data_IF_048824499208
#
_entry.id   IF_048824499208
#
_cell.length_a   1.000
_cell.length_b   1.000
_cell.length_c   1.000
_cell.angle_alpha   90.00
_cell.angle_beta   90.00
_cell.angle_gamma   90.00
#
_symmetry.space_group_name_H-M   'P 1'
#
loop_
_entity.id
_entity.type
_entity.pdbx_description
1 polymer ?
#
# COMPACT_ATOMS: atom_id res chain seq x y z
N UNK A 1 11.56 -19.37 7.63
CA UNK A 1 12.29 -17.53 7.47
C UNK A 1 13.52 -17.48 8.66
N UNK A 2 14.76 -17.28 7.95
CA UNK A 2 16.02 -17.59 8.64
C UNK A 2 16.72 -18.86 9.43
N UNK A 3 16.22 -19.64 8.99
CA UNK A 3 16.68 -21.27 9.06
C UNK A 3 17.55 -21.43 8.00
N UNK A 4 18.82 -21.80 8.03
CA UNK A 4 19.56 -22.81 7.19
C UNK A 4 19.56 -24.17 7.22
N UNK A 5 18.97 -24.73 5.59
CA UNK A 5 18.44 -25.76 5.14
C UNK A 5 19.72 -27.08 5.54
N UNK A 6 20.81 -26.34 5.03
CA UNK A 6 22.00 -27.41 5.40
C UNK A 6 22.01 -27.45 6.67
N UNK A 7 22.10 -26.89 7.72
CA UNK A 7 22.72 -26.92 9.30
C UNK A 7 21.34 -27.53 9.37
N UNK A 8 19.79 -27.38 9.21
CA UNK A 8 19.18 -27.82 9.70
C UNK A 8 18.92 -29.80 9.34
N UNK A 9 19.25 -30.28 8.10
CA UNK A 9 19.33 -31.21 8.11
C UNK A 9 20.40 -32.11 8.36
N UNK A 10 21.88 -30.89 8.72
CA UNK A 10 22.89 -31.57 9.68
C UNK A 10 22.33 -32.55 10.76
N UNK A 11 21.47 -31.14 11.43
CA UNK A 11 21.15 -31.93 12.68
C UNK A 11 20.01 -32.70 13.17
N UNK A 12 19.45 -32.63 12.23
CA UNK A 12 18.15 -33.97 12.02
C UNK A 12 19.16 -35.40 11.89
N UNK A 13 19.74 -35.39 10.79
CA UNK A 13 20.75 -35.90 10.94
C UNK A 13 21.89 -36.86 11.98
N UNK A 14 22.22 -35.76 12.57
CA UNK A 14 23.05 -36.09 13.95
C UNK A 14 22.10 -36.70 15.18
N UNK A 15 20.80 -35.73 15.67
CA UNK A 15 19.79 -36.66 16.57
C UNK A 15 19.38 -37.93 15.97
N UNK A 16 19.14 -38.67 14.63
CA UNK A 16 18.76 -39.85 14.40
C UNK A 16 20.09 -40.52 14.52
N UNK A 17 21.44 -39.91 14.31
CA UNK A 17 22.23 -41.23 14.39
C UNK A 17 22.76 -41.46 16.14
N UNK A 18 22.47 -40.36 17.00
CA UNK A 18 22.52 -40.44 18.63
C UNK A 18 21.31 -40.82 18.82
N UNK A 19 20.76 -41.36 18.13
CA UNK A 19 19.35 -42.33 18.62
C UNK A 19 18.48 -40.99 19.75
N UNK A 20 18.28 -40.34 19.68
CA UNK A 20 17.34 -39.24 19.99
C UNK A 20 15.76 -39.13 19.63
N UNK A 21 16.33 -39.20 17.94
CA UNK A 21 15.21 -39.49 17.19
C UNK A 21 14.89 -40.99 16.22
N UNK A 22 14.18 -42.14 16.89
CA UNK A 22 14.31 -43.36 16.28
C UNK A 22 13.12 -43.24 15.30
N UNK A 23 13.45 -44.81 14.41
CA UNK A 23 12.04 -44.88 13.21
C UNK A 23 12.75 -44.55 12.10
N UNK A 24 13.29 -43.90 12.25
CA UNK A 24 13.75 -43.01 10.57
C UNK A 24 15.07 -43.88 9.93
N UNK A 25 14.60 -44.33 8.63
CA UNK A 25 15.71 -45.18 7.92
C UNK A 25 16.14 -44.12 6.93
N UNK A 26 15.65 -43.30 6.39
CA UNK A 26 16.19 -42.64 4.91
C UNK A 26 16.06 -41.11 5.32
N UNK A 27 17.08 -40.22 4.90
CA UNK A 27 16.98 -38.65 5.04
C UNK A 27 17.72 -38.32 4.19
N UNK A 28 17.01 -37.56 3.11
CA UNK A 28 17.57 -36.76 1.85
C UNK A 28 16.87 -35.59 1.90
N UNK A 29 17.92 -34.42 1.06
CA UNK A 29 17.41 -33.45 0.66
C UNK A 29 17.23 -33.33 -0.88
N UNK A 30 16.16 -32.87 -1.44
CA UNK A 30 15.15 -33.21 -3.01
C UNK A 30 15.15 -32.19 -3.25
N UNK A 31 15.47 -30.84 -2.57
CA UNK A 31 15.53 -29.50 -3.28
C UNK A 31 15.40 -29.45 -4.51
N UNK A 32 14.79 -28.48 -5.13
CA UNK A 32 15.01 -28.38 -6.64
C UNK A 32 14.82 -26.59 -7.06
N UNK A 33 14.60 -26.61 -8.24
CA UNK A 33 14.00 -24.86 -8.63
C UNK A 33 12.43 -25.16 -8.15
N UNK A 34 11.50 -26.17 -7.86
CA UNK A 34 10.26 -25.76 -7.70
C UNK A 34 10.17 -25.24 -6.01
N UNK A 35 11.01 -25.82 -4.85
CA UNK A 35 10.73 -25.48 -4.11
C UNK A 35 12.12 -26.39 -2.85
N UNK A 36 11.88 -26.01 -1.70
CA UNK A 36 12.67 -27.07 -0.91
C UNK A 36 11.98 -27.84 -0.45
N UNK A 37 12.51 -28.86 -0.82
CA UNK A 37 11.67 -30.46 -0.46
C UNK A 37 13.02 -31.58 0.63
N UNK A 38 12.60 -32.06 1.54
CA UNK A 38 13.57 -32.91 2.90
C UNK A 38 12.32 -34.01 2.47
N UNK A 39 13.24 -35.14 2.61
CA UNK A 39 12.65 -36.34 2.32
C UNK A 39 12.81 -37.23 3.52
N UNK A 40 11.94 -37.67 4.75
CA UNK A 40 12.31 -38.69 5.48
C UNK A 40 11.73 -40.04 5.49
N UNK A 41 11.51 -41.05 5.26
CA UNK A 41 11.51 -42.38 5.40
C UNK A 41 11.53 -43.09 6.86
N UNK A 42 10.28 -43.43 7.01
CA UNK A 42 10.39 -43.73 8.20
C UNK A 42 10.10 -45.67 8.42
N UNK A 43 10.24 -46.22 9.59
CA UNK A 43 10.28 -47.56 9.24
C UNK A 43 8.81 -47.95 9.72
N UNK A 44 8.17 -49.21 9.56
CA UNK A 44 6.54 -49.61 9.46
C UNK A 44 6.18 -49.42 10.61
N UNK A 45 6.31 -49.68 11.59
CA UNK A 45 6.40 -49.73 13.02
C UNK A 45 6.44 -47.89 13.64
N UNK A 46 6.93 -47.24 12.98
CA UNK A 46 6.93 -46.19 13.47
C UNK A 46 5.85 -45.42 13.63
N UNK A 47 5.54 -44.00 14.52
CA UNK A 47 4.56 -43.22 14.85
C UNK A 47 5.04 -41.93 14.06
N UNK A 48 4.27 -41.80 12.90
CA UNK A 48 5.43 -40.62 12.07
C UNK A 48 4.78 -39.37 12.98
N UNK A 49 3.57 -38.94 13.86
CA UNK A 49 3.69 -38.03 14.37
C UNK A 49 4.28 -37.66 15.77
N UNK A 50 4.91 -38.47 16.22
CA UNK A 50 5.82 -39.09 17.47
C UNK A 50 6.89 -38.32 17.17
N UNK A 51 7.42 -38.59 15.61
CA UNK A 51 8.70 -38.56 14.82
C UNK A 51 9.08 -36.76 14.63
N UNK A 52 7.69 -36.34 14.10
CA UNK A 52 7.08 -35.04 13.91
C UNK A 52 7.35 -33.68 14.90
N UNK A 53 6.95 -34.35 15.89
CA UNK A 53 6.68 -33.56 17.33
C UNK A 53 8.28 -33.42 17.73
N UNK A 54 8.52 -34.80 17.72
CA UNK A 54 10.25 -34.43 18.18
C UNK A 54 11.03 -33.95 17.10
N UNK A 55 10.82 -33.96 16.17
CA UNK A 55 11.73 -33.18 14.49
C UNK A 55 11.39 -31.23 15.33
N UNK A 56 10.00 -31.14 15.73
CA UNK A 56 9.69 -29.44 15.80
C UNK A 56 10.31 -29.26 17.34
N UNK A 57 10.35 -29.82 18.50
CA UNK A 57 10.83 -29.81 19.32
C UNK A 57 12.35 -29.60 19.15
N UNK A 58 13.23 -30.45 18.65
CA UNK A 58 14.51 -30.91 18.70
C UNK A 58 15.56 -30.21 18.25
N UNK A 59 14.91 -29.58 16.55
CA UNK A 59 15.29 -28.87 15.71
C UNK A 59 14.43 -27.28 15.48
N UNK A 60 15.22 -26.26 14.93
CA UNK A 60 14.22 -25.07 14.12
C UNK A 60 13.51 -25.54 12.94
N UNK A 61 12.94 -26.78 12.78
CA UNK A 61 12.14 -27.08 11.70
C UNK A 61 10.87 -26.25 12.37
N UNK A 62 10.80 -25.78 13.59
CA UNK A 62 9.55 -24.70 14.29
C UNK A 62 10.66 -23.94 15.17
N UNK A 63 9.96 -22.39 15.07
CA UNK A 63 10.87 -21.55 15.53
C UNK A 63 10.24 -20.01 15.98
N UNK A 64 9.98 -19.61 17.14
CA UNK A 64 9.11 -18.09 16.75
C UNK A 64 10.17 -16.99 16.29
N UNK A 65 9.28 -16.33 15.67
CA UNK A 65 9.39 -15.21 15.23
C UNK A 65 8.83 -14.13 16.19
N UNK A 66 9.79 -12.97 16.95
CA UNK A 66 9.59 -12.02 17.56
C UNK A 66 9.44 -10.48 16.06
N UNK A 67 8.09 -10.54 16.32
CA UNK A 67 7.88 -9.29 15.20
C UNK A 67 8.33 -8.04 16.14
N UNK A 68 9.27 -7.08 15.48
CA UNK A 68 9.70 -5.89 15.55
C UNK A 68 9.47 -5.16 14.77
N UNK A 69 8.27 -4.02 14.17
CA UNK A 69 8.03 -3.44 13.45
C UNK A 69 8.81 -1.72 13.43
N UNK A 70 9.61 -1.44 13.44
CA UNK A 70 10.10 -0.17 13.42
C UNK A 70 9.86 0.61 11.92
N UNK A 71 9.32 1.75 12.78
CA UNK A 71 8.70 2.93 11.55
C UNK A 71 9.46 4.84 11.78
N UNK A 72 8.82 4.96 11.11
CA UNK A 72 9.12 6.40 10.87
C UNK A 72 8.15 7.46 11.39
N UNK A 73 7.60 7.58 12.79
CA UNK A 73 6.92 8.14 12.84
C UNK A 73 6.96 10.04 12.93
N UNK A 74 6.90 10.82 12.22
CA UNK A 74 6.98 12.34 12.31
C UNK A 74 8.68 12.37 11.91
N UNK A 75 9.09 11.87 11.08
CA UNK A 75 10.82 11.99 11.29
C UNK A 75 11.51 11.34 12.24
N UNK A 76 11.19 10.76 13.28
CA UNK A 76 11.56 9.56 14.34
C UNK A 76 11.12 8.61 14.28
N UNK A 77 12.36 7.75 14.54
CA UNK A 77 12.24 5.96 14.91
C UNK A 77 11.91 5.71 15.86
N UNK A 78 10.43 4.76 15.71
CA UNK A 78 9.54 4.91 16.40
C UNK A 78 8.99 2.99 16.68
N UNK A 79 9.12 2.32 17.54
CA UNK A 79 8.76 0.88 17.45
C UNK A 79 7.16 1.01 17.66
N UNK A 80 6.36 0.54 16.45
CA UNK A 80 4.92 0.62 16.76
C UNK A 80 4.11 -0.56 16.51
N UNK A 81 2.89 -1.06 17.49
CA UNK A 81 2.37 -2.24 16.79
C UNK A 81 1.55 -1.85 15.45
N UNK A 82 0.74 -3.41 15.17
CA UNK A 82 0.27 -2.96 14.20
C UNK A 82 -1.09 -2.46 13.76
N UNK A 83 -1.88 -1.88 15.04
CA UNK A 83 -2.53 -1.35 14.64
C UNK A 83 -2.18 0.23 14.54
N UNK A 84 -1.47 1.07 15.25
CA UNK A 84 -0.64 1.99 15.13
C UNK A 84 0.08 2.08 14.03
N UNK A 85 0.70 1.10 12.96
CA UNK A 85 0.82 1.10 11.89
C UNK A 85 -0.10 1.18 10.85
N UNK A 86 -0.88 0.50 10.91
CA UNK A 86 -2.31 0.73 10.22
C UNK A 86 -2.74 2.39 10.57
N UNK A 87 -3.01 2.79 11.27
CA UNK A 87 -3.40 4.32 11.63
C UNK A 87 -2.23 5.12 11.03
N UNK A 88 -1.43 5.10 11.27
CA UNK A 88 -0.31 6.18 10.66
C UNK A 88 -0.44 6.38 9.15
N UNK A 89 -0.56 4.68 8.59
CA UNK A 89 -0.69 4.72 7.13
C UNK A 89 -1.77 5.76 6.39
N UNK A 90 -2.96 5.57 7.44
CA UNK A 90 -4.38 6.36 6.92
C UNK A 90 -4.20 7.48 7.14
N UNK A 91 -3.99 8.27 8.05
CA UNK A 91 -2.95 9.53 8.27
C UNK A 91 -2.49 9.96 7.14
N UNK A 92 -1.25 9.34 6.87
CA UNK A 92 -0.70 9.76 5.78
C UNK A 92 -1.50 9.41 4.38
N UNK A 93 -2.28 8.45 4.23
CA UNK A 93 -2.99 8.82 2.97
C UNK A 93 -3.95 9.73 3.11
N UNK A 94 -4.50 10.69 3.82
CA UNK A 94 -5.96 11.59 4.45
C UNK A 94 -4.19 13.03 3.92
N UNK A 95 -3.56 12.97 4.47
CA UNK A 95 -2.92 14.42 4.27
C UNK A 95 -1.86 14.09 2.69
N UNK A 96 -1.76 13.12 2.07
CA UNK A 96 -1.54 12.97 0.78
C UNK A 96 -2.74 13.64 0.00
N UNK A 97 -4.01 12.85 0.23
CA UNK A 97 -5.28 13.24 -0.80
C UNK A 97 -5.48 14.66 -0.53
N UNK A 98 -5.58 15.21 0.60
CA UNK A 98 -5.55 16.49 0.65
C UNK A 98 -4.79 17.46 0.11
N UNK A 99 -3.41 17.33 0.12
CA UNK A 99 -2.56 18.03 -0.60
C UNK A 99 -2.72 17.54 -1.83
N UNK A 100 -2.71 16.65 -2.20
CA UNK A 100 -3.24 16.43 -4.16
C UNK A 100 -4.17 17.62 -4.15
N UNK A 101 -5.42 17.47 -3.33
CA UNK A 101 -6.37 17.83 -3.82
C UNK A 101 -6.53 19.61 -3.63
N UNK A 102 -5.93 19.90 -2.67
CA UNK A 102 -5.52 21.71 -2.68
C UNK A 102 -4.35 22.21 -3.70
N UNK A 103 -3.14 21.05 -4.65
CA UNK A 103 -3.13 21.40 -5.35
C UNK A 103 -4.15 21.18 -6.75
N UNK A 104 -4.41 20.43 -7.10
CA UNK A 104 -5.64 20.47 -8.35
C UNK A 104 -6.25 21.43 -8.13
N UNK A 105 -6.67 22.05 -6.82
CA UNK A 105 -7.76 22.88 -6.60
C UNK A 105 -7.34 24.15 -7.54
N UNK A 106 -5.88 24.77 -6.89
CA UNK A 106 -5.55 25.62 -7.31
C UNK A 106 -5.21 25.65 -8.56
N UNK A 107 -5.00 24.97 -8.76
CA UNK A 107 -4.29 24.79 -10.69
C UNK A 107 -5.80 24.95 -11.39
N UNK A 108 -6.79 24.69 -11.11
CA UNK A 108 -7.89 24.21 -11.82
C UNK A 108 -8.57 25.95 -11.79
N UNK A 109 -8.61 26.71 -10.32
CA UNK A 109 -8.94 28.21 -10.02
C UNK A 109 -7.90 29.02 -11.07
N UNK A 110 -6.68 28.72 -10.88
CA UNK A 110 -5.54 29.56 -11.76
C UNK A 110 -5.85 29.40 -13.41
N UNK A 111 -6.64 28.06 -14.42
CA UNK A 111 -6.96 28.12 -15.27
C UNK A 111 -8.37 28.90 -15.62
N UNK A 112 -9.10 28.55 -14.95
CA UNK A 112 -10.29 28.97 -14.55
C UNK A 112 -10.44 30.78 -14.99
N UNK A 113 -9.60 31.67 -13.68
CA UNK A 113 -9.18 32.64 -13.63
C UNK A 113 -8.81 33.08 -14.96
N UNK A 114 -7.91 32.46 -15.72
CA UNK A 114 -7.41 32.74 -17.23
C UNK A 114 -8.69 32.88 -18.42
N UNK A 115 -9.17 31.61 -18.29
CA UNK A 115 -10.87 31.68 -18.70
C UNK A 115 -11.88 32.74 -19.10
N UNK A 116 -11.79 32.76 -17.70
CA UNK A 116 -12.77 34.42 -17.36
C UNK A 116 -12.59 35.78 -18.21
N UNK A 117 -10.96 35.76 -18.19
CA UNK A 117 -10.36 36.86 -18.42
C UNK A 117 -10.25 37.46 -20.07
N UNK A 118 -10.61 35.58 -20.92
CA UNK A 118 -10.41 35.29 -22.50
C UNK A 118 -12.11 35.51 -22.74
N UNK A 119 -12.60 34.79 -21.72
CA UNK A 119 -14.34 35.38 -22.11
C UNK A 119 -14.52 36.73 -21.70
N UNK A 120 -14.39 37.61 -21.38
CA UNK A 120 -14.85 39.14 -21.31
C UNK A 120 -13.81 39.75 -22.65
N UNK A 121 -12.86 39.57 -22.22
CA UNK A 121 -12.19 39.51 -23.94
C UNK A 121 -12.56 39.75 -25.28
N UNK A 122 -13.67 38.16 -25.52
CA UNK A 122 -14.26 37.65 -26.11
C UNK A 122 -15.59 38.31 -26.74
N UNK A 123 -15.96 38.96 -25.68
CA UNK A 123 -17.73 39.79 -25.27
C UNK A 123 -17.00 41.35 -25.69
N UNK A 124 -15.79 41.71 -25.82
CA UNK A 124 -15.20 43.19 -26.18
C UNK A 124 -14.42 43.06 -27.13
N UNK A 125 -14.21 42.22 -28.09
CA UNK A 125 -13.06 41.47 -28.70
C UNK A 125 -12.92 42.51 -29.87
N UNK A 126 -13.85 43.34 -29.92
CA UNK A 126 -13.69 44.93 -31.33
C UNK A 126 -12.69 45.69 -30.45
N UNK A 127 -13.23 46.03 -29.33
CA UNK A 127 -12.53 47.07 -28.23
C UNK A 127 -10.66 47.04 -27.63
N UNK A 128 -10.95 45.53 -27.61
CA UNK A 128 -9.69 44.81 -27.21
C UNK A 128 -8.48 44.78 -28.30
N UNK A 129 -9.35 44.21 -29.54
CA UNK A 129 -8.51 44.92 -30.97
C UNK A 129 -7.93 46.31 -31.55
N UNK A 130 -8.84 47.10 -31.14
CA UNK A 130 -9.10 48.38 -31.46
C UNK A 130 -7.60 48.86 -30.24
N UNK A 131 -8.11 48.71 -28.67
CA UNK A 131 -6.91 49.13 -27.97
C UNK A 131 -5.40 48.62 -28.29
N UNK A 132 -5.29 47.47 -28.80
CA UNK A 132 -4.03 46.61 -28.99
C UNK A 132 -3.19 47.51 -30.39
N UNK A 133 -4.07 47.88 -31.49
CA UNK A 133 -3.74 48.62 -32.95
C UNK A 133 -3.40 49.51 -32.42
N UNK A 134 -3.98 50.66 -31.23
CA UNK A 134 -3.78 52.27 -31.48
C UNK A 134 -3.03 52.55 -30.62
N UNK A 135 -2.25 51.53 -29.70
CA UNK A 135 -1.42 51.27 -28.33
C UNK A 135 -0.07 52.08 -29.10
N UNK A 136 0.54 52.56 -28.25
CA UNK A 136 2.53 52.66 -28.49
C UNK A 136 2.96 52.59 -27.50
N UNK A 137 2.48 51.82 -26.64
CA UNK A 137 2.79 51.43 -25.53
C UNK A 137 3.55 49.81 -25.32
N UNK A 138 4.39 49.87 -24.48
CA UNK A 138 5.15 48.58 -24.59
C UNK A 138 3.80 47.50 -24.12
N UNK A 139 4.21 45.81 -23.72
CA UNK A 139 3.36 45.20 -23.33
C UNK A 139 3.36 45.36 -22.15
N UNK A 140 3.99 46.06 -21.48
CA UNK A 140 3.34 46.15 -19.66
C UNK A 140 2.02 47.23 -19.97
N UNK A 141 2.53 48.14 -20.38
CA UNK A 141 1.84 49.20 -20.76
C UNK A 141 0.54 49.03 -20.99
N UNK A 142 0.62 48.47 -22.38
CA UNK A 142 -0.68 47.76 -23.10
C UNK A 142 -1.57 46.89 -22.07
N UNK A 143 -1.12 45.90 -21.29
CA UNK A 143 -1.81 45.06 -20.30
C UNK A 143 -2.32 46.00 -19.05
N UNK A 144 -2.08 46.83 -18.35
CA UNK A 144 -2.59 47.69 -17.76
C UNK A 144 -3.26 48.62 -18.52
N UNK A 145 -3.47 48.97 -19.26
CA UNK A 145 -4.74 49.59 -19.69
C UNK A 145 -5.53 48.77 -20.19
N UNK A 146 -5.32 47.10 -20.77
CA UNK A 146 -6.21 45.97 -20.46
C UNK A 146 -6.84 45.85 -19.06
N UNK A 147 -6.26 45.96 -18.02
CA UNK A 147 -6.62 45.89 -17.01
C UNK A 147 -7.53 46.81 -16.58
N UNK A 148 -7.03 47.83 -16.60
CA UNK A 148 -7.76 49.21 -16.46
C UNK A 148 -9.28 49.45 -17.11
N UNK A 149 -9.81 49.44 -18.36
CA UNK A 149 -10.72 49.56 -19.67
C UNK A 149 -11.52 47.92 -19.04
N UNK A 150 -11.29 46.82 -18.50
CA UNK A 150 -12.07 45.72 -18.69
C UNK A 150 -11.96 45.09 -16.84
N UNK A 151 -11.27 45.70 -16.24
CA UNK A 151 -11.16 44.95 -14.73
C UNK A 151 -10.43 44.08 -14.52
N UNK A 152 -9.45 43.51 -15.61
CA UNK A 152 -8.81 42.09 -15.50
C UNK A 152 -7.88 42.39 -14.85
N UNK A 153 -6.94 41.43 -14.40
CA UNK A 153 -6.18 41.09 -13.81
C UNK A 153 -4.76 40.82 -14.49
N UNK A 154 -3.79 41.62 -13.94
CA UNK A 154 -2.46 41.38 -15.25
C UNK A 154 -1.99 40.08 -15.59
N UNK A 155 -2.35 38.80 -14.94
CA UNK A 155 -2.50 37.33 -15.70
C UNK A 155 -3.42 37.36 -16.91
N UNK A 156 -4.83 37.85 -16.51
CA UNK A 156 -5.68 37.62 -17.83
C UNK A 156 -5.45 38.04 -18.84
N UNK A 157 -4.54 40.14 -18.42
CA UNK A 157 -4.67 40.84 -19.46
C UNK A 157 -2.83 39.94 -20.51
N UNK A 158 -2.04 39.54 -19.96
CA UNK A 158 -0.98 38.93 -20.36
C UNK A 158 -1.36 37.69 -21.39
N UNK A 159 -2.39 36.90 -20.60
CA UNK A 159 -2.90 35.28 -21.08
C UNK A 159 -3.93 36.01 -22.87
N UNK A 160 -4.50 37.44 -22.52
CA UNK A 160 -5.60 37.64 -24.34
C UNK A 160 -4.03 38.50 -24.80
N UNK A 161 -2.97 39.03 -24.48
CA UNK A 161 -1.98 39.53 -25.55
C UNK A 161 -1.22 38.14 -25.86
N UNK A 162 -1.01 37.45 -24.96
CA UNK A 162 -0.18 35.77 -25.51
C UNK A 162 -1.42 35.37 -26.63
N UNK A 163 -2.60 35.42 -26.89
CA UNK A 163 -3.95 34.89 -27.15
C UNK A 163 -3.36 34.60 -29.26
N UNK A 164 -3.82 33.98 -29.83
CA UNK A 164 -3.24 33.95 -31.23
C UNK A 164 -4.83 34.31 -31.75
N UNK A 165 -4.71 35.12 -33.20
CA UNK A 165 -5.57 36.01 -33.61
C UNK A 165 -7.11 34.42 -34.46
N UNK A 166 -6.56 33.21 -34.57
CA UNK A 166 -7.04 32.22 -34.97
C UNK A 166 -7.66 32.03 -33.54
N UNK A 167 -7.71 31.96 -32.63
CA UNK A 167 -8.92 31.61 -31.33
C UNK A 167 -9.73 32.86 -31.47
N UNK A 168 -10.19 33.65 -31.87
CA UNK A 168 -11.34 34.47 -32.05
C UNK A 168 -12.28 33.91 -32.64
N UNK A 169 -12.32 32.53 -33.14
CA UNK A 169 -13.51 31.86 -34.45
C UNK A 169 -14.14 31.65 -33.24
N UNK A 170 -15.56 31.83 -33.30
CA UNK A 170 -17.21 31.06 -32.81
C UNK A 170 -16.86 29.68 -32.21
N UNK A 171 -16.06 29.22 -33.15
CA UNK A 171 -16.10 27.48 -32.48
C UNK A 171 -15.04 27.54 -31.33
N UNK A 172 -13.80 28.41 -31.34
CA UNK A 172 -13.17 28.34 -29.90
C UNK A 172 -13.91 28.73 -28.73
N UNK A 173 -14.98 29.88 -28.97
CA UNK A 173 -15.38 30.80 -27.80
C UNK A 173 -16.51 29.38 -27.27
N UNK A 174 -16.98 28.95 -27.87
CA UNK A 174 -17.59 27.72 -27.39
C UNK A 174 -16.89 26.71 -26.42
N UNK A 175 -15.52 26.65 -27.01
CA UNK A 175 -14.77 25.85 -26.59
C UNK A 175 -14.31 25.98 -25.20
N UNK A 176 -14.00 27.42 -25.06
CA UNK A 176 -13.30 28.25 -24.06
C UNK A 176 -14.38 28.22 -23.19
N UNK A 177 -16.04 28.37 -23.17
CA UNK A 177 -16.88 28.30 -22.57
C UNK A 177 -17.33 26.79 -21.72
N UNK A 178 -17.07 25.92 -22.71
CA UNK A 178 -17.22 24.70 -22.15
C UNK A 178 -16.51 24.45 -21.09
N UNK A 179 -15.14 24.31 -21.30
CA UNK A 179 -13.85 24.33 -20.81
C UNK A 179 -14.34 25.01 -19.29
N UNK A 180 -14.21 26.03 -19.21
CA UNK A 180 -14.70 26.73 -18.09
C UNK A 180 -16.19 26.32 -17.23
N UNK A 181 -17.07 26.05 -17.56
CA UNK A 181 -18.15 25.30 -16.97
C UNK A 181 -17.53 23.97 -16.71
N UNK A 182 -16.78 23.24 -17.12
CA UNK A 182 -15.91 22.01 -16.43
C UNK A 182 -15.42 22.22 -15.35
N UNK A 183 -14.59 23.54 -15.39
CA UNK A 183 -13.32 23.70 -14.44
C UNK A 183 -14.62 24.36 -13.18
N UNK A 184 -15.62 24.47 -13.04
CA UNK A 184 -16.44 25.02 -12.26
C UNK A 184 -16.71 24.24 -11.54
N UNK A 185 -17.62 22.88 -12.10
CA UNK A 185 -18.02 21.87 -11.69
C UNK A 185 -16.76 21.26 -10.82
N UNK A 186 -15.78 21.19 -11.28
CA UNK A 186 -14.38 20.31 -10.88
C UNK A 186 -13.93 21.35 -9.30
N UNK A 187 -14.00 22.48 -9.70
CA UNK A 187 -13.46 23.33 -8.48
C UNK A 187 -14.57 22.72 -7.21
N UNK A 188 -16.08 22.94 -7.65
CA UNK A 188 -17.09 22.93 -6.56
C UNK A 188 -16.29 21.59 -5.83
N UNK A 189 -16.29 20.31 -6.99
CA UNK A 189 -15.97 19.10 -6.28
C UNK A 189 -14.51 18.38 -5.34
N UNK A 190 -13.82 19.22 -6.08
CA UNK A 190 -12.36 19.72 -4.97
C UNK A 190 -13.08 20.09 -3.56
N UNK A 191 -13.16 21.34 -3.91
CA UNK A 191 -13.84 22.17 -2.62
C UNK A 191 -14.72 20.87 -1.66
N UNK A 192 -16.10 20.76 -2.18
CA UNK A 192 -16.39 19.72 -0.99
C UNK A 192 -15.66 18.56 -0.69
N UNK A 193 -14.39 18.08 -1.61
CA UNK A 193 -13.83 17.13 -1.08
C UNK A 193 -12.79 17.33 0.41
N UNK A 194 -11.99 18.37 0.42
CA UNK A 194 -11.47 19.37 0.95
C UNK A 194 -12.68 19.41 2.54
N UNK A 195 -13.84 20.24 1.99
CA UNK A 195 -14.55 20.13 3.11
C UNK A 195 -14.79 19.01 4.24
N UNK A 196 -15.25 17.59 3.45
CA UNK A 196 -15.68 16.47 3.65
C UNK A 196 -15.07 15.37 4.08
N UNK A 197 -14.59 15.29 5.45
CA UNK A 197 -13.46 14.09 5.61
C UNK A 197 -14.07 12.79 5.11
N UNK A 198 -15.23 12.24 5.23
CA UNK A 198 -15.09 11.30 4.78
C UNK A 198 -15.81 11.11 3.40
N UNK A 199 -15.35 12.13 2.16
CA UNK A 199 -15.31 11.96 1.08
C UNK A 199 -13.69 11.44 1.19
N UNK A 200 -13.00 12.29 1.54
CA UNK A 200 -11.31 11.86 1.48
C UNK A 200 -11.16 10.14 1.96
N UNK A 201 -11.90 9.93 3.04
CA UNK A 201 -12.01 8.62 2.97
C UNK A 201 -12.11 7.11 2.02
N UNK A 202 -13.23 7.95 1.34
CA UNK A 202 -13.85 6.95 0.41
C UNK A 202 -13.42 7.12 -0.75
N UNK A 203 -12.22 8.37 -1.19
CA UNK A 203 -11.51 8.04 -1.87
C UNK A 203 -9.99 7.10 -1.96
N UNK A 204 -10.23 7.36 -0.06
CA UNK A 204 -8.63 6.26 -0.09
C UNK A 204 -9.61 4.57 0.02
N UNK A 205 -10.41 4.35 0.39
CA UNK A 205 -11.06 2.97 0.17
C UNK A 205 -11.21 2.84 -1.43
N UNK A 206 -11.78 3.28 -1.95
CA UNK A 206 -11.63 3.29 -3.42
C UNK A 206 -10.37 2.77 -4.36
N UNK A 207 -9.27 3.52 -4.17
CA UNK A 207 -8.22 3.37 -4.28
C UNK A 207 -6.98 1.54 -3.93
N UNK A 208 -7.66 1.71 -2.38
CA UNK A 208 -7.28 0.38 -2.14
C UNK A 208 -8.09 -0.73 -2.20
N UNK A 209 -9.21 -0.59 -2.62
CA UNK A 209 -10.30 -1.81 -3.40
C UNK A 209 -9.55 -1.90 -4.86
N UNK A 210 -9.41 -1.08 -5.47
CA UNK A 210 -8.88 -1.12 -6.48
C UNK A 210 -7.42 -1.69 -6.93
N UNK A 211 -6.29 -1.86 -5.61
CA UNK A 211 -4.99 -2.17 -5.35
C UNK A 211 -5.09 -3.92 -4.95
N UNK A 212 -6.33 -3.67 -3.76
CA UNK A 212 -6.48 -5.15 -3.70
C UNK A 212 -6.94 -6.24 -5.11
N UNK A 213 -7.87 -5.23 -5.81
CA UNK A 213 -8.57 -6.27 -6.63
C UNK A 213 -7.54 -6.99 -7.81
N UNK A 214 -6.38 -5.72 -8.09
CA UNK A 214 -5.28 -6.19 -9.23
C UNK A 214 -3.88 -6.83 -8.26
N UNK A 215 -3.64 -6.85 -7.62
CA UNK A 215 -2.68 -6.99 -6.60
C UNK A 215 -2.75 -8.35 -5.39
N UNK A 216 -4.05 -8.10 -5.11
CA UNK A 216 -4.43 -9.03 -3.97
C UNK A 216 -3.70 -10.40 -4.06
N UNK A 217 -3.32 -10.99 -2.98
CA UNK A 217 -3.21 -12.48 -3.04
C UNK A 217 -3.72 -13.29 -1.69
N UNK A 218 -4.13 -14.62 -1.66
CA UNK A 218 -4.65 -15.09 -0.82
C UNK A 218 -3.42 -15.19 0.59
N UNK A 219 -4.28 -15.29 2.23
CA UNK A 219 -3.41 -15.13 2.86
C UNK A 219 -2.84 -16.73 2.96
N UNK A 220 -1.12 -16.85 3.37
CA UNK A 220 -0.49 -17.80 3.19
C UNK A 220 -0.11 -18.28 4.80
N UNK A 221 -0.53 -17.46 5.25
CA UNK A 221 -0.18 -17.63 6.60
C UNK A 221 -1.42 -17.98 7.66
N UNK A 222 -1.16 -19.64 7.65
CA UNK A 222 -2.86 -19.46 9.04
C UNK A 222 -2.82 -18.87 9.97
N UNK A 223 -3.80 -18.30 10.73
CA UNK A 223 -3.92 -17.71 12.44
C UNK A 223 -4.97 -19.21 13.15
N UNK A 224 -4.11 -19.32 13.88
CA UNK A 224 -4.59 -20.78 14.83
C UNK A 224 -4.28 -19.53 16.35
N UNK A 225 -5.47 -20.40 17.04
CA UNK A 225 -5.44 -20.01 18.82
C UNK A 225 -4.84 -21.40 19.35
N UNK A 226 -3.73 -22.24 18.29
CA UNK A 226 -3.03 -23.30 19.01
C UNK A 226 -1.91 -23.20 20.11
N UNK A 227 -2.17 -23.44 20.95
CA UNK A 227 -1.08 -22.75 22.00
C UNK A 227 0.27 -24.23 21.19
N UNK A 228 1.46 -23.37 21.22
CA UNK A 228 2.88 -24.23 20.25
C UNK A 228 3.41 -25.54 21.75
N UNK A 229 2.58 -24.93 23.04
CA UNK A 229 3.27 -26.23 23.87
C UNK A 229 2.77 -27.60 23.91
N UNK A 230 3.44 -28.32 23.26
CA UNK A 230 3.65 -29.67 22.87
C UNK A 230 3.76 -30.15 24.89
N UNK A 231 2.95 -31.32 24.87
CA UNK A 231 3.34 -31.32 25.98
C UNK A 231 4.46 -33.30 26.01
N UNK A 232 4.91 -33.39 27.10
CA UNK A 232 5.80 -34.19 27.23
C UNK A 232 5.37 -35.58 26.72
N UNK A 233 4.05 -36.27 26.87
CA UNK A 233 2.76 -37.27 26.47
C UNK A 233 3.29 -37.23 25.05
N UNK A 234 2.93 -35.97 24.30
CA UNK A 234 3.40 -35.90 22.90
C UNK A 234 4.30 -36.47 21.86
N UNK A 235 5.41 -37.10 22.90
CA UNK A 235 6.75 -37.30 23.06
C UNK A 235 6.86 -38.75 23.07
N UNK A 236 5.95 -39.34 23.53
CA UNK A 236 6.21 -40.48 23.93
C UNK A 236 5.26 -42.10 23.14
N UNK A 237 6.20 -42.46 22.45
CA UNK A 237 4.96 -43.53 21.58
C UNK A 237 4.47 -44.08 22.49
N UNK A 238 2.74 -44.60 21.87
CA UNK A 238 2.32 -45.72 22.47
C UNK A 238 2.34 -46.86 22.29
N UNK A 239 2.92 -47.30 23.07
CA UNK A 239 2.89 -49.14 23.43
C UNK A 239 2.10 -49.84 24.15
N UNK A 240 1.84 -50.87 23.52
CA UNK A 240 0.92 -51.57 24.57
C UNK A 240 2.10 -52.25 25.54
N UNK A 241 1.66 -51.98 26.61
CA UNK A 241 2.59 -52.59 28.11
C UNK A 241 1.66 -53.90 28.83
N UNK A 242 2.51 -54.95 29.25
CA UNK A 242 1.67 -55.54 30.25
C UNK A 242 2.04 -55.23 31.84
N UNK A 243 1.68 -55.04 32.67
CA UNK A 243 2.15 -54.39 34.06
C UNK A 243 1.58 -56.01 34.48
N UNK A 244 2.92 -56.16 35.72
CA UNK A 244 2.43 -56.89 36.09
C UNK A 244 2.71 -56.63 37.86
N UNK A 245 1.77 -57.12 38.53
CA UNK A 245 1.71 -56.72 40.23
C UNK A 245 2.47 -58.37 41.20
N UNK A 246 3.23 -58.21 41.89
CA UNK A 246 3.48 -59.56 42.72
C UNK A 246 2.79 -59.24 43.71
N UNK A 247 2.56 -60.50 44.92
CA UNK A 247 2.08 -60.69 45.44
C UNK A 247 2.48 -60.02 46.94
N UNK A 248 3.89 -58.85 47.08
CA UNK A 248 4.81 -58.50 48.17
C UNK A 248 4.35 -56.83 47.17
N UNK A 249 3.23 -56.70 46.79
CA UNK A 249 2.58 -55.09 46.30
C UNK A 249 3.67 -54.59 45.12
N UNK A 250 4.85 -55.20 44.87
CA UNK A 250 5.37 -54.44 43.34
C UNK A 250 5.32 -54.45 42.10
N UNK A 251 5.02 -53.37 41.51
CA UNK A 251 4.70 -53.35 40.16
C UNK A 251 6.04 -53.34 39.32
N UNK A 252 5.85 -54.26 37.96
CA UNK A 252 7.07 -53.71 37.26
C UNK A 252 6.47 -53.94 36.10
#
# INVERSE_FOLDING_TARGET
>A
YQVNKANLITKMASLIRDKAIQGVTYLNDESNREGIRIVMELKKDAQEEVILNQLFRLTPLQTSFGINMLALENGRPKQLPLKDIIHDYIDHQVDVVVRKTQFELKKAQDRAHILEGLRIAMDHIDEVIHMIRSSKKDEAGLSQDLCDAFGLSMIQAKAILAMQLRRLSGLERDKIENEYQQLLLTIEDLKDILANHDRVLQIIRDDLTEIDQKYGDERRTEISDASVDMEDEDLIPVEDVIITLTESGYIK
#
